data_IF_070481277443
#
_entry.id   IF_070481277443
#
_cell.length_a   1.000
_cell.length_b   1.000
_cell.length_c   1.000
_cell.angle_alpha   90.00
_cell.angle_beta   90.00
_cell.angle_gamma   90.00
#
_symmetry.space_group_name_H-M   'P 1'
#
loop_
_entity.id
_entity.type
_entity.pdbx_description
1 polymer ?
#
# COMPACT_ATOMS: atom_id res chain seq x y z
N UNK A 1 -0.83 11.31 13.62
CA UNK A 1 0.06 10.62 12.74
C UNK A 1 -0.24 10.43 11.75
N UNK A 2 0.79 10.86 10.88
CA UNK A 2 0.89 11.12 9.94
C UNK A 2 1.90 9.91 8.88
N UNK A 3 2.00 9.77 7.79
CA UNK A 3 2.69 8.85 7.26
C UNK A 3 3.46 9.73 6.28
N UNK A 4 4.77 9.85 6.54
CA UNK A 4 6.03 9.96 5.47
C UNK A 4 5.78 9.57 4.43
N UNK A 5 5.88 10.67 3.11
CA UNK A 5 6.02 10.14 1.93
C UNK A 5 7.02 10.78 0.94
N UNK A 6 8.09 9.94 0.62
CA UNK A 6 9.44 10.01 -0.51
C UNK A 6 9.06 9.60 -1.85
N UNK A 7 8.95 10.61 -2.17
CA UNK A 7 8.17 10.83 -3.61
C UNK A 7 9.54 10.63 -4.26
N UNK A 8 10.16 9.51 -4.92
CA UNK A 8 11.51 9.25 -5.65
C UNK A 8 11.13 8.87 -7.61
N UNK A 9 10.38 8.59 -7.73
CA UNK A 9 9.86 8.63 -8.86
C UNK A 9 9.24 10.12 -9.86
N UNK A 10 8.92 9.54 -11.20
CA UNK A 10 8.73 10.84 -12.66
C UNK A 10 6.95 10.98 -11.75
N UNK A 11 6.37 10.67 -11.23
CA UNK A 11 4.89 10.69 -10.76
C UNK A 11 4.45 11.75 -10.05
N UNK A 12 4.14 13.01 -10.48
CA UNK A 12 2.84 14.04 -9.75
C UNK A 12 1.80 13.31 -8.83
N UNK A 13 2.63 13.35 -7.70
CA UNK A 13 1.85 13.22 -6.25
C UNK A 13 0.55 14.39 -5.87
N UNK A 14 1.24 15.48 -6.40
CA UNK A 14 -0.14 16.22 -5.49
C UNK A 14 -0.98 16.38 -5.64
N UNK A 15 -1.94 15.53 -6.77
CA UNK A 15 -3.25 15.42 -6.96
C UNK A 15 -3.79 14.45 -5.71
N UNK A 16 -2.58 13.37 -5.57
CA UNK A 16 -2.95 12.33 -4.31
C UNK A 16 -2.67 12.24 -3.08
N UNK A 17 -1.66 13.19 -2.33
CA UNK A 17 -0.83 12.90 -1.70
C UNK A 17 -1.90 12.72 -0.31
N UNK A 18 -2.74 13.76 -0.20
CA UNK A 18 -3.88 14.18 0.60
C UNK A 18 -4.86 12.81 0.84
N UNK A 19 -5.31 12.49 -0.42
CA UNK A 19 -5.80 11.23 -0.41
C UNK A 19 -5.16 9.85 -0.46
N UNK A 20 -3.78 9.62 0.29
CA UNK A 20 -2.92 8.91 0.18
C UNK A 20 -3.08 8.56 2.10
N UNK A 21 -3.01 10.21 2.47
CA UNK A 21 -2.86 10.48 3.81
C UNK A 21 -4.06 9.96 4.65
N UNK A 22 -5.46 10.34 4.39
CA UNK A 22 -6.70 10.35 4.22
C UNK A 22 -6.81 8.46 4.53
N UNK A 23 -6.09 8.09 3.66
CA UNK A 23 -6.49 6.22 3.40
C UNK A 23 -5.41 5.60 4.38
N UNK A 24 -4.49 6.68 4.83
CA UNK A 24 -3.58 5.92 6.02
C UNK A 24 -4.51 6.21 7.11
N UNK A 25 -5.01 7.13 7.52
CA UNK A 25 -5.41 7.81 8.57
C UNK A 25 -6.77 6.75 8.99
N UNK A 26 -7.48 6.03 7.59
CA UNK A 26 -8.80 5.33 8.21
C UNK A 26 -8.46 4.29 8.09
N UNK A 27 -7.14 3.70 7.74
CA UNK A 27 -6.54 2.48 7.63
C UNK A 27 -6.02 2.75 9.39
N UNK A 28 -5.57 3.58 9.58
CA UNK A 28 -5.06 3.38 11.42
C UNK A 28 -5.56 3.13 11.99
N UNK A 29 -7.37 4.03 12.07
CA UNK A 29 -8.32 3.59 13.30
C UNK A 29 -8.89 2.06 13.03
N UNK A 30 -8.70 1.35 11.36
CA UNK A 30 -9.04 -0.02 11.51
C UNK A 30 -8.22 -0.85 11.97
N UNK A 31 -6.97 -0.54 12.11
CA UNK A 31 -6.09 -1.56 12.40
C UNK A 31 -4.81 -1.38 13.58
N UNK A 32 -5.12 -0.38 13.67
CA UNK A 32 -4.04 0.39 14.87
C UNK A 32 -2.72 0.10 15.01
N UNK A 33 -1.77 1.38 14.31
CA UNK A 33 -0.71 0.87 14.02
C UNK A 33 0.12 1.85 14.96
N UNK A 34 1.17 1.46 15.69
CA UNK A 34 2.38 1.89 16.74
C UNK A 34 3.27 2.79 16.23
N UNK A 35 3.74 2.70 15.02
CA UNK A 35 4.59 3.87 14.12
C UNK A 35 3.69 4.10 12.48
N UNK A 36 4.06 5.08 11.90
CA UNK A 36 3.69 5.41 10.99
C UNK A 36 4.28 4.50 9.89
N UNK A 37 4.08 3.81 8.96
CA UNK A 37 5.57 3.18 7.84
C UNK A 37 5.94 4.56 6.97
N UNK A 38 7.25 4.16 6.17
CA UNK A 38 7.39 5.20 5.29
C UNK A 38 7.40 4.67 4.11
N UNK A 39 6.53 5.46 3.02
CA UNK A 39 6.21 5.20 2.04
C UNK A 39 7.33 6.07 0.80
N UNK A 40 7.90 4.99 0.07
CA UNK A 40 8.50 5.07 -1.04
C UNK A 40 7.72 5.23 -2.23
N UNK A 41 7.76 5.87 -3.35
CA UNK A 41 7.08 6.17 -4.40
C UNK A 41 8.07 6.07 -5.83
N UNK A 42 8.46 4.92 -6.53
CA UNK A 42 9.77 5.29 -7.25
C UNK A 42 9.02 4.52 -8.82
N UNK A 43 10.06 4.70 -9.61
CA UNK A 43 9.89 4.39 -11.16
C UNK A 43 10.84 3.59 -11.21
N UNK A 44 10.16 2.66 -11.82
CA UNK A 44 11.34 1.34 -12.45
C UNK A 44 11.00 0.94 -13.97
N UNK A 45 11.31 1.57 -14.70
CA UNK A 45 11.47 1.67 -16.22
C UNK A 45 11.19 0.25 -16.74
N UNK A 46 12.38 -0.89 -16.15
CA UNK A 46 12.90 -1.80 -16.33
C UNK A 46 11.68 -2.72 -15.75
N UNK A 47 10.36 -2.41 -15.26
CA UNK A 47 9.22 -3.50 -14.48
C UNK A 47 8.07 -2.81 -15.07
N UNK A 48 7.93 -2.95 -16.30
CA UNK A 48 7.19 -2.87 -17.51
C UNK A 48 5.73 -3.89 -17.38
N UNK A 49 6.32 -5.16 -17.24
CA UNK A 49 5.75 -6.63 -17.70
C UNK A 49 3.91 -6.41 -16.68
N UNK A 50 3.23 -6.84 -16.88
CA UNK A 50 2.12 -7.01 -15.95
C UNK A 50 2.27 -8.09 -15.34
N UNK A 51 3.66 -8.81 -14.96
CA UNK A 51 3.66 -9.71 -13.56
C UNK A 51 4.86 -9.24 -12.94
N UNK A 52 5.33 -7.87 -13.55
CA UNK A 52 5.89 -7.12 -12.25
C UNK A 52 5.48 -6.48 -10.96
N UNK A 53 7.00 -6.13 -10.13
CA UNK A 53 6.61 -5.92 -9.01
C UNK A 53 5.62 -4.99 -8.79
N UNK A 54 4.50 -4.58 -8.06
CA UNK A 54 3.79 -3.35 -7.69
C UNK A 54 4.26 -2.78 -6.54
N UNK A 55 4.83 -3.39 -5.58
CA UNK A 55 4.83 -3.04 -3.66
C UNK A 55 5.59 -3.86 -3.37
N UNK A 56 6.10 -3.75 -2.12
CA UNK A 56 6.50 -4.25 -1.26
C UNK A 56 6.90 -3.49 -0.31
N UNK A 57 6.63 -4.32 1.22
CA UNK A 57 6.94 -4.27 2.58
C UNK A 57 8.40 -4.14 2.95
N UNK A 58 9.55 -3.56 3.81
CA UNK A 58 10.38 -3.90 4.58
C UNK A 58 10.51 -4.15 5.99
N UNK A 59 9.95 -4.94 6.28
CA UNK A 59 10.09 -4.97 7.47
C UNK A 59 11.12 -4.31 8.88
N UNK A 60 12.10 -4.41 8.22
CA UNK A 60 13.57 -4.11 9.06
C UNK A 60 13.29 -2.52 9.30
N UNK A 61 13.03 -2.28 8.42
CA UNK A 61 13.06 -0.58 7.83
C UNK A 61 11.52 -0.04 7.87
N UNK A 62 10.82 -0.85 8.17
CA UNK A 62 9.30 -0.19 8.28
C UNK A 62 9.16 0.66 6.92
N UNK A 63 9.24 0.41 6.28
CA UNK A 63 8.83 1.17 4.83
C UNK A 63 8.23 0.42 3.94
N UNK A 64 7.51 1.12 2.65
CA UNK A 64 6.50 0.57 1.96
C UNK A 64 7.37 0.76 0.80
N UNK A 65 7.33 0.38 -0.33
CA UNK A 65 7.97 0.79 -1.83
C UNK A 65 7.11 0.59 -2.69
N UNK A 66 6.16 1.64 -3.19
CA UNK A 66 5.16 1.32 -4.56
C UNK A 66 6.13 1.95 -5.83
N UNK A 67 5.59 0.80 -6.59
CA UNK A 67 6.25 1.17 -7.99
C UNK A 67 5.36 2.06 -8.82
N UNK A 68 5.40 2.29 -9.38
CA UNK A 68 4.13 3.63 -10.07
C UNK A 68 4.03 3.82 -11.52
N UNK A 69 5.30 3.45 -11.97
CA UNK A 69 5.23 4.07 -13.41
C UNK A 69 4.38 2.95 -13.99
N UNK A 70 3.70 3.67 -15.13
CA UNK A 70 2.41 2.77 -16.30
C UNK A 70 1.07 2.89 -14.99
N UNK A 71 0.90 3.16 -13.80
CA UNK A 71 -0.13 3.03 -12.94
C UNK A 71 -1.39 4.03 -12.42
N UNK A 72 -2.73 3.47 -12.91
CA UNK A 72 -3.17 4.25 -12.38
C UNK A 72 -3.39 4.66 -10.72
N UNK A 73 -3.59 6.19 -10.22
CA UNK A 73 -3.49 6.24 -8.85
C UNK A 73 -4.07 5.03 -8.11
N UNK A 74 -5.19 4.95 -8.86
CA UNK A 74 -6.21 3.93 -7.65
C UNK A 74 -5.46 2.53 -7.48
N UNK A 75 -4.85 1.82 -8.67
CA UNK A 75 -4.05 1.07 -8.30
C UNK A 75 -2.85 0.97 -7.24
N UNK A 76 -2.42 2.40 -7.21
CA UNK A 76 -1.48 2.88 -6.52
C UNK A 76 -1.92 2.87 -4.73
N UNK A 77 -2.88 3.73 -4.57
CA UNK A 77 -3.26 3.12 -3.52
C UNK A 77 -3.92 2.05 -2.65
N UNK A 78 -4.82 0.89 -3.65
CA UNK A 78 -4.65 -0.26 -3.18
C UNK A 78 -3.89 -1.14 -2.57
N UNK A 79 -2.19 -0.71 -3.47
CA UNK A 79 -1.03 -1.54 -2.84
C UNK A 79 -0.75 -1.54 -1.80
N UNK A 80 -0.98 0.02 -1.69
CA UNK A 80 -0.52 1.00 -0.57
C UNK A 80 -1.65 0.47 1.08
N UNK A 81 -2.68 0.50 0.48
CA UNK A 81 -3.72 -0.02 1.40
C UNK A 81 -2.99 -2.16 2.11
N UNK A 82 -2.53 -2.60 0.61
CA UNK A 82 -2.13 -4.28 0.98
C UNK A 82 -0.94 -4.27 1.77
N UNK A 83 0.18 -3.09 1.84
CA UNK A 83 1.01 -3.33 2.23
C UNK A 83 0.92 -2.59 3.80
N UNK A 84 -0.13 -2.01 3.99
CA UNK A 84 -0.23 -1.49 5.26
C UNK A 84 -0.62 -2.81 6.19
N UNK A 85 -1.21 -3.49 5.59
CA UNK A 85 -1.90 -4.87 6.47
C UNK A 85 -0.52 -5.57 6.96
N UNK A 86 0.86 -5.70 5.98
CA UNK A 86 1.64 -6.36 6.09
C UNK A 86 2.58 -5.18 7.41
N UNK A 87 2.39 -4.12 7.31
CA UNK A 87 3.24 -2.91 8.14
C UNK A 87 2.24 -3.83 9.63
N UNK A 88 1.16 -3.79 9.82
CA UNK A 88 0.31 -4.27 10.94
C UNK A 88 1.08 -5.88 11.50
N UNK A 89 1.23 -6.53 10.50
CA UNK A 89 1.58 -8.01 10.57
C UNK A 89 2.79 -7.45 11.27
N UNK A 90 3.72 -7.00 10.83
CA UNK A 90 5.34 -6.58 10.97
C UNK A 90 4.89 -6.26 12.91
N UNK A 91 4.40 -5.34 13.25
CA UNK A 91 4.27 -4.72 14.42
C UNK A 91 3.76 -5.46 15.44
N UNK A 92 2.72 -6.64 15.54
CA UNK A 92 2.35 -7.74 15.69
C UNK A 92 3.32 -9.14 16.15
N UNK A 93 5.09 -8.48 15.34
CA UNK A 93 5.80 -9.87 15.46
C UNK A 93 5.68 -10.76 14.53
N UNK A 94 4.80 -10.77 13.64
CA UNK A 94 4.62 -12.16 12.29
C UNK A 94 5.70 -12.20 11.56
N UNK A 95 6.40 -11.10 11.31
CA UNK A 95 7.92 -11.43 10.74
C UNK A 95 8.86 -11.87 11.33
N UNK A 96 8.79 -12.43 12.66
CA UNK A 96 9.85 -12.28 13.77
C UNK A 96 10.88 -13.34 13.16
N UNK A 97 10.26 -14.50 12.70
CA UNK A 97 10.95 -16.12 12.55
C UNK A 97 10.92 -16.15 11.22
N UNK A 98 10.52 -14.67 10.44
CA UNK A 98 10.80 -15.25 8.91
C UNK A 98 12.17 -14.57 8.73
N UNK A 99 13.33 -15.54 8.49
CA UNK A 99 14.86 -14.85 8.33
C UNK A 99 15.04 -15.39 7.01
N UNK A 100 16.22 -14.81 6.01
CA UNK A 100 16.03 -15.30 5.04
C UNK A 100 15.25 -15.60 3.65
N UNK A 101 14.42 -15.58 4.29
CA UNK A 101 13.39 -16.01 3.08
C UNK A 101 12.55 -14.40 2.34
N UNK A 102 13.29 -14.24 1.53
CA UNK A 102 12.89 -12.98 0.56
C UNK A 102 13.02 -13.17 -0.63
N UNK A 103 12.12 -12.50 -1.79
CA UNK A 103 12.38 -12.58 -3.50
C UNK A 103 11.15 -13.49 -3.92
N UNK A 104 11.18 -13.83 -4.72
CA UNK A 104 9.90 -14.14 -5.37
C UNK A 104 9.57 -15.67 -5.12
N UNK A 105 8.39 -15.69 -5.14
CA UNK A 105 7.37 -17.41 -4.47
C UNK A 105 7.57 -17.58 -3.61
N UNK A 106 8.50 -16.44 -2.04
CA UNK A 106 8.50 -17.03 -1.05
C UNK A 106 7.36 -17.33 -0.39
N UNK A 107 6.37 -16.79 -0.54
CA UNK A 107 4.92 -16.66 0.05
C UNK A 107 4.35 -18.54 -0.23
N UNK A 108 4.70 -18.68 -1.36
CA UNK A 108 4.79 -19.79 -2.35
C UNK A 108 4.93 -21.60 -1.32
N UNK A 109 6.44 -21.23 -0.73
CA UNK A 109 7.28 -22.02 -0.03
C UNK A 109 6.69 -22.27 1.28
N UNK A 110 6.61 -21.26 1.75
CA UNK A 110 6.02 -21.34 3.33
C UNK A 110 4.60 -20.75 3.97
N UNK A 111 4.01 -21.85 4.53
CA UNK A 111 2.90 -21.72 4.94
C UNK A 111 2.23 -20.13 5.61
N UNK A 112 3.48 -20.01 6.86
CA UNK A 112 3.16 -18.96 7.28
C UNK A 112 3.26 -17.63 6.28
N UNK A 113 4.42 -17.26 5.65
CA UNK A 113 3.85 -16.65 4.83
C UNK A 113 2.79 -16.45 3.87
N UNK A 114 2.33 -17.70 3.27
CA UNK A 114 1.16 -17.33 2.59
C UNK A 114 0.17 -17.22 3.22
N UNK A 115 -0.16 -17.71 4.43
CA UNK A 115 -1.37 -16.93 5.33
C UNK A 115 -1.48 -15.69 5.66
N UNK A 116 -0.08 -14.86 5.88
CA UNK A 116 0.00 -13.16 5.42
C UNK A 116 -0.26 -12.74 4.71
N UNK A 117 0.03 -12.86 3.11
CA UNK A 117 -0.17 -12.81 2.00
C UNK A 117 -1.52 -12.95 1.69
N UNK A 118 -2.51 -13.82 2.29
CA UNK A 118 -3.74 -14.00 1.80
C UNK A 118 -4.32 -12.49 2.99
N UNK A 119 -4.05 -13.04 4.14
CA UNK A 119 -4.58 -12.03 4.91
C UNK A 119 -4.52 -10.20 4.34
N UNK A 120 -3.10 -10.40 3.74
CA UNK A 120 -2.86 -8.31 3.43
C UNK A 120 -3.41 -8.48 1.99
N UNK A 121 -4.04 -9.32 0.88
CA UNK A 121 -4.42 -9.27 0.26
C UNK A 121 -6.33 -8.67 0.61
N UNK A 122 -6.52 -9.75 1.49
CA UNK A 122 -8.06 -9.45 1.96
C UNK A 122 -8.59 -8.99 2.77
N UNK A 123 -7.80 -8.34 3.58
CA UNK A 123 -7.66 -7.13 4.34
C UNK A 123 -7.28 -6.01 3.62
N UNK A 124 -5.86 -5.99 2.85
CA UNK A 124 -5.82 -4.68 2.41
C UNK A 124 -7.06 -4.13 0.96
N UNK A 125 -7.42 -5.13 0.59
CA UNK A 125 -8.57 -4.57 -0.43
C UNK A 125 -9.93 -4.29 0.28
N UNK A 126 -10.94 -4.99 1.01
CA UNK A 126 -11.48 -4.59 2.00
C UNK A 126 -11.64 -3.31 2.81
N UNK A 127 -10.29 -2.66 3.36
CA UNK A 127 -10.14 -1.40 3.74
C UNK A 127 -9.98 -0.70 2.62
N UNK A 128 -9.10 -0.79 1.85
CA UNK A 128 -9.68 0.17 0.24
C UNK A 128 -11.06 0.86 -0.36
N UNK A 129 -11.60 -0.67 -0.30
CA UNK A 129 -13.37 -0.57 -0.58
C UNK A 129 -14.03 0.32 0.21
N UNK A 130 -13.74 0.03 1.50
CA UNK A 130 -14.25 0.62 2.38
C UNK A 130 -14.27 2.14 2.61
N UNK A 131 -12.93 2.44 2.76
CA UNK A 131 -12.12 3.98 2.52
C UNK A 131 -12.77 4.86 1.69
N UNK A 132 -13.05 4.02 0.42
CA UNK A 132 -13.48 4.59 -1.33
C UNK A 132 -15.14 4.81 -1.25
N UNK A 133 -15.65 4.00 -0.43
CA UNK A 133 -17.08 4.30 -0.43
C UNK A 133 -17.23 5.27 0.76
N UNK A 134 -16.58 5.16 1.81
CA UNK A 134 -16.99 6.33 2.83
C UNK A 134 -16.37 7.39 2.22
N UNK A 135 -15.52 7.93 1.49
CA UNK A 135 -15.18 9.34 1.06
C UNK A 135 -15.70 9.71 0.13
N UNK A 136 -16.28 8.61 -0.71
CA UNK A 136 -17.08 9.31 -1.89
C UNK A 136 -18.25 9.79 -1.19
N UNK A 137 -18.80 9.04 -0.07
CA UNK A 137 -20.49 9.61 0.37
C UNK A 137 -19.74 10.91 1.06
N UNK A 138 -18.97 11.40 1.61
CA UNK A 138 -18.03 12.35 2.34
C UNK A 138 -18.44 13.34 1.40
N UNK A 139 -17.30 13.39 -0.02
CA UNK A 139 -16.89 14.26 -0.42
C UNK A 139 -17.55 13.78 -2.15
N UNK A 140 -19.03 13.99 -2.55
CA UNK A 140 -19.44 12.91 -3.99
C UNK A 140 -19.17 13.96 -5.19
N UNK A 141 -18.66 15.48 -4.59
CA UNK A 141 -17.95 16.45 -5.90
C UNK A 141 -16.69 16.28 -5.97
N UNK A 142 -15.65 16.03 -4.89
CA UNK A 142 -14.35 16.50 -5.21
C UNK A 142 -13.67 15.11 -5.86
N UNK A 143 -13.91 14.19 -5.84
CA UNK A 143 -13.64 13.07 -6.53
C UNK A 143 -14.33 13.02 -7.89
N UNK A 144 -15.42 13.23 -8.08
CA UNK A 144 -15.55 13.64 -9.76
C UNK A 144 -14.99 14.17 -10.61
N UNK A 145 -14.54 15.41 -9.77
CA UNK A 145 -13.65 16.16 -9.88
C UNK A 145 -12.13 15.96 -10.36
N UNK A 146 -11.62 15.16 -9.78
CA UNK A 146 -10.51 14.81 -9.62
C UNK A 146 -10.17 13.57 -10.69
N UNK A 147 -9.12 14.06 -11.43
CA UNK A 147 -8.73 12.55 -13.04
C UNK A 147 -8.38 11.75 -12.64
N UNK A 148 -7.96 11.35 -11.16
CA UNK A 148 -7.43 10.12 -10.56
C UNK A 148 -8.24 8.52 -10.82
N UNK A 149 -10.16 9.60 -11.31
CA UNK A 149 -11.20 8.68 -10.97
C UNK A 149 -11.80 8.30 -12.10
N UNK A 150 -11.09 9.34 -13.51
CA UNK A 150 -11.75 9.46 -14.60
C UNK A 150 -10.79 8.39 -15.52
N UNK A 151 -11.42 7.66 -16.03
CA UNK A 151 -10.71 7.09 -16.99
C UNK A 151 -11.06 7.13 -18.54
#
# INVERSE_FOLDING_TARGET
MACKINNQSNFDISEIEDLIQDLFTFSHKRFGFKNPPVLNLVSDESNTSPLGKTAHYDPNNMSITIYVDGRHPKDIMRSFSHELVHHRQNENGMFDNVSGESGDGYAQSNPHLRKMEKEAYLQGNMCFRDWEDSYKSSNPNILNERRIYKM
#
